data_IF_260707947350
#
_entry.id   IF_260707947350
#
_cell.length_a   1.000
_cell.length_b   1.000
_cell.length_c   1.000
_cell.angle_alpha   90.00
_cell.angle_beta   90.00
_cell.angle_gamma   90.00
#
_symmetry.space_group_name_H-M   'P 1'
#
loop_
_entity.id
_entity.type
_entity.pdbx_description
1 polymer ?
#
# COMPACT_ATOMS: atom_id res chain seq x y z
N UNK A 1 -21.25 12.25 -0.69
CA UNK A 1 -20.27 11.64 0.04
C UNK A 1 -21.18 10.79 1.17
N UNK A 2 -22.33 10.86 1.49
CA UNK A 2 -23.01 9.99 1.83
C UNK A 2 -22.88 8.18 0.94
N UNK A 3 -23.17 7.93 -0.71
CA UNK A 3 -22.86 7.19 -1.20
C UNK A 3 -21.31 6.50 -1.07
N UNK A 4 -20.29 7.32 -0.83
CA UNK A 4 -19.35 6.48 -0.25
C UNK A 4 -19.09 6.63 0.78
N UNK A 5 -19.74 7.02 1.98
CA UNK A 5 -19.46 6.99 3.42
C UNK A 5 -20.60 5.31 3.43
N UNK A 6 -21.71 5.35 3.20
CA UNK A 6 -22.42 3.67 2.96
C UNK A 6 -21.48 3.03 2.46
N UNK A 7 -20.87 2.51 2.16
CA UNK A 7 -19.41 1.69 1.63
C UNK A 7 -19.02 0.64 2.97
N UNK A 8 -18.97 1.82 3.87
CA UNK A 8 -18.42 1.93 5.59
C UNK A 8 -19.26 1.08 6.34
N UNK A 9 -18.75 -0.53 6.75
CA UNK A 9 -19.55 -0.88 7.73
C UNK A 9 -19.65 -0.01 9.17
N UNK A 10 -20.88 0.66 10.13
CA UNK A 10 -21.00 1.21 11.12
C UNK A 10 -20.33 0.70 12.10
N UNK A 11 -20.38 -0.52 12.47
CA UNK A 11 -20.20 -0.77 14.09
C UNK A 11 -19.27 -1.36 14.28
N UNK A 12 -18.24 -1.86 13.33
CA UNK A 12 -16.53 -2.51 13.95
C UNK A 12 -15.21 -1.77 13.41
N UNK A 13 -15.52 -1.11 12.09
CA UNK A 13 -14.14 -0.45 11.82
C UNK A 13 -14.18 1.27 12.05
N UNK A 14 -12.93 1.00 12.37
CA UNK A 14 -12.32 2.14 13.02
C UNK A 14 -12.49 3.08 11.73
N UNK A 15 -12.81 4.62 11.54
CA UNK A 15 -13.19 4.95 10.34
C UNK A 15 -12.22 6.88 10.61
N UNK A 16 -11.42 6.80 9.41
CA UNK A 16 -11.25 8.27 9.38
C UNK A 16 -11.23 8.81 8.27
N UNK A 17 -11.55 9.91 8.26
CA UNK A 17 -11.72 11.15 7.29
C UNK A 17 -10.58 12.20 7.86
N UNK A 18 -9.65 12.56 6.58
CA UNK A 18 -8.51 13.39 6.41
C UNK A 18 -8.57 14.36 5.30
N UNK A 19 -8.66 15.56 5.55
CA UNK A 19 -8.13 16.30 4.25
C UNK A 19 -7.99 17.58 4.36
N UNK A 20 -7.72 18.43 3.24
CA UNK A 20 -7.96 19.64 2.86
C UNK A 20 -9.74 19.98 2.59
N UNK A 21 -11.10 20.79 3.01
CA UNK A 21 -11.94 20.58 2.98
C UNK A 21 -12.30 22.16 2.51
N UNK A 22 -11.04 23.04 2.11
CA UNK A 22 -11.23 24.24 1.93
C UNK A 22 -12.59 25.02 2.07
N UNK A 23 -12.98 24.91 3.27
CA UNK A 23 -13.76 25.51 4.34
C UNK A 23 -13.42 25.31 5.41
N UNK A 24 -13.48 27.03 6.09
CA UNK A 24 -13.02 27.41 7.53
C UNK A 24 -14.24 26.78 8.66
N UNK A 25 -13.59 25.67 9.62
CA UNK A 25 -14.13 24.95 10.60
C UNK A 25 -15.86 25.75 11.24
N UNK A 26 -15.63 26.97 11.52
CA UNK A 26 -16.75 28.57 11.86
C UNK A 26 -17.90 27.79 10.89
N UNK A 27 -17.71 27.78 9.18
CA UNK A 27 -18.48 27.62 8.22
C UNK A 27 -19.33 26.31 8.15
N UNK A 28 -18.62 25.30 8.90
CA UNK A 28 -18.74 23.93 9.03
C UNK A 28 -19.83 23.26 9.77
N UNK A 29 -19.81 23.80 10.85
CA UNK A 29 -20.84 23.92 11.88
C UNK A 29 -22.55 24.15 10.85
N UNK A 30 -22.28 25.52 10.21
CA UNK A 30 -23.76 25.30 9.75
C UNK A 30 -23.99 24.27 8.58
N UNK A 31 -23.10 23.49 8.11
CA UNK A 31 -22.98 22.77 7.13
C UNK A 31 -23.84 21.23 6.73
N UNK A 32 -24.61 21.07 5.77
CA UNK A 32 -24.77 19.51 5.37
C UNK A 32 -24.09 18.73 5.08
N UNK A 33 -22.94 18.76 5.57
CA UNK A 33 -21.57 18.42 5.47
C UNK A 33 -21.05 17.53 6.96
N UNK A 34 -21.24 18.82 8.00
CA UNK A 34 -21.15 18.08 9.34
C UNK A 34 -22.08 17.10 9.62
N UNK A 35 -23.45 17.03 9.53
CA UNK A 35 -24.36 16.95 9.66
C UNK A 35 -24.28 14.86 9.06
N UNK A 36 -24.09 15.21 7.83
CA UNK A 36 -24.22 14.33 7.30
C UNK A 36 -22.72 12.99 8.25
N UNK A 37 -21.71 13.78 8.38
CA UNK A 37 -20.56 13.14 8.74
C UNK A 37 -20.84 12.29 9.93
N UNK A 38 -21.60 13.31 11.30
CA UNK A 38 -22.15 12.60 12.29
C UNK A 38 -23.36 11.56 12.00
N UNK A 39 -23.73 11.67 10.92
CA UNK A 39 -24.68 10.65 10.84
C UNK A 39 -24.07 9.05 10.97
N UNK A 40 -22.89 8.92 10.38
CA UNK A 40 -21.79 7.65 10.36
C UNK A 40 -21.00 7.77 12.12
N UNK A 41 -21.52 8.93 12.77
CA UNK A 41 -20.82 8.80 13.99
C UNK A 41 -19.34 9.12 13.98
N UNK A 42 -19.12 10.16 13.06
CA UNK A 42 -17.81 10.88 13.41
C UNK A 42 -17.62 12.22 13.67
N UNK A 43 -16.74 12.42 14.50
CA UNK A 43 -16.61 13.05 15.86
C UNK A 43 -15.29 14.08 14.48
N UNK A 44 -15.47 15.33 15.03
CA UNK A 44 -14.53 16.32 14.53
C UNK A 44 -13.60 16.39 15.44
N UNK A 45 -12.31 16.42 14.93
CA UNK A 45 -11.33 16.55 16.12
C UNK A 45 -10.73 17.85 15.77
N UNK A 46 -10.70 18.82 16.73
CA UNK A 46 -10.30 20.35 16.54
C UNK A 46 -9.04 20.61 16.68
N UNK A 47 -8.50 21.43 15.91
CA UNK A 47 -6.94 21.85 15.75
C UNK A 47 -6.63 23.34 15.49
N UNK A 48 -5.60 23.43 15.82
CA UNK A 48 -4.95 25.04 15.80
C UNK A 48 -4.60 24.90 14.33
N UNK A 49 -4.66 26.26 14.13
CA UNK A 49 -4.72 26.64 12.52
C UNK A 49 -3.75 25.99 11.81
N UNK A 50 -4.39 25.31 10.87
CA UNK A 50 -3.89 24.29 9.36
C UNK A 50 -3.33 25.32 7.96
N UNK A 51 -3.30 26.72 8.07
CA UNK A 51 -2.99 27.44 7.29
C UNK A 51 -2.80 28.88 8.05
N UNK A 52 -0.96 29.11 6.94
CA UNK A 52 -0.13 30.25 7.16
C UNK A 52 -1.11 31.72 7.51
N UNK A 53 -2.46 31.83 6.54
CA UNK A 53 -3.59 32.43 6.90
C UNK A 53 -4.34 32.63 8.45
N UNK A 54 -4.16 31.87 9.31
CA UNK A 54 -4.45 31.21 10.54
C UNK A 54 -6.09 30.82 10.44
N UNK A 55 -6.22 29.83 9.18
CA UNK A 55 -7.25 29.02 8.88
C UNK A 55 -7.28 27.53 9.26
N UNK A 56 -8.07 27.13 9.88
CA UNK A 56 -8.33 25.49 9.87
C UNK A 56 -9.15 24.98 8.23
N UNK A 57 -8.28 24.45 7.32
CA UNK A 57 -8.69 24.01 6.50
C UNK A 57 -8.71 22.21 6.54
N UNK A 58 -7.56 22.03 7.16
CA UNK A 58 -7.74 20.59 7.12
C UNK A 58 -8.01 19.43 8.61
N UNK A 59 -9.34 19.27 7.76
CA UNK A 59 -10.32 18.89 9.03
C UNK A 59 -9.91 17.18 9.20
N UNK A 60 -9.99 16.71 10.41
CA UNK A 60 -9.78 15.25 10.59
C UNK A 60 -10.95 14.78 11.89
N UNK A 61 -11.91 13.94 10.91
CA UNK A 61 -12.96 13.03 11.62
C UNK A 61 -12.27 11.69 12.16
N UNK A 62 -13.07 11.09 13.18
CA UNK A 62 -12.70 10.11 13.53
C UNK A 62 -13.90 9.64 14.25
N UNK A 63 -14.05 7.63 14.34
CA UNK A 63 -14.88 6.96 14.79
C UNK A 63 -14.13 5.71 15.20
N UNK A 64 -14.45 4.83 15.95
CA UNK A 64 -15.02 5.24 17.16
C UNK A 64 -14.21 6.46 18.18
N UNK A 65 -12.76 6.29 17.86
CA UNK A 65 -11.13 6.74 19.02
C UNK A 65 -11.34 8.00 18.29
N UNK A 66 -11.42 8.72 19.51
CA UNK A 66 -11.14 10.47 19.49
C UNK A 66 -9.30 10.55 19.25
N UNK A 67 -9.22 11.32 18.60
CA UNK A 67 -7.09 11.84 18.55
C UNK A 67 -6.91 12.48 19.71
N UNK A 68 -5.38 12.22 20.01
CA UNK A 68 -4.61 12.68 20.98
C UNK A 68 -3.76 13.27 20.37
N UNK A 69 -3.13 14.25 21.36
CA UNK A 69 -2.05 14.95 20.70
C UNK A 69 -2.21 15.63 19.70
N UNK A 70 -2.60 16.38 19.32
CA UNK A 70 -3.09 17.10 18.13
C UNK A 70 -2.14 18.29 17.99
N UNK A 71 -1.29 18.20 17.53
CA UNK A 71 0.35 19.09 17.16
C UNK A 71 0.13 19.81 15.58
N UNK A 72 -0.04 21.11 15.44
CA UNK A 72 0.51 21.76 14.06
C UNK A 72 1.45 22.27 13.62
N UNK A 73 2.39 22.29 12.69
CA UNK A 73 3.81 22.30 12.95
C UNK A 73 3.82 23.20 11.39
N UNK A 74 4.30 24.39 11.36
CA UNK A 74 4.48 25.36 9.86
C UNK A 74 5.61 24.73 9.53
N UNK A 75 5.44 25.08 7.84
CA UNK A 75 6.07 24.46 6.91
C UNK A 75 6.97 25.33 6.09
N UNK A 76 8.51 25.47 5.97
CA UNK A 76 8.63 26.71 5.24
C UNK A 76 8.61 26.36 3.79
N UNK A 77 7.92 25.04 3.44
CA UNK A 77 7.73 25.26 1.73
C UNK A 77 6.06 25.00 1.29
N UNK A 78 5.27 25.10 2.51
CA UNK A 78 4.10 24.80 1.97
C UNK A 78 3.26 26.04 3.02
N UNK A 79 2.24 26.95 2.38
CA UNK A 79 1.10 27.74 3.18
C UNK A 79 0.68 26.92 4.30
N UNK A 80 0.61 25.26 3.73
CA UNK A 80 -0.33 24.61 4.61
C UNK A 80 0.83 23.97 5.59
N UNK A 81 0.17 23.30 7.52
CA UNK A 81 1.52 23.17 8.20
C UNK A 81 0.88 21.47 8.20
N UNK A 82 2.19 21.08 8.77
CA UNK A 82 1.80 19.85 9.13
C UNK A 82 1.17 19.40 10.35
N UNK A 83 -0.15 18.61 10.04
CA UNK A 83 -1.28 18.39 11.30
C UNK A 83 -0.09 16.74 11.72
N UNK A 84 -0.16 16.58 12.91
CA UNK A 84 0.20 15.59 13.69
C UNK A 84 -0.43 15.23 15.18
N UNK A 85 -0.84 13.75 15.13
CA UNK A 85 -1.86 13.37 15.89
C UNK A 85 -1.48 11.67 16.19
N UNK A 86 -2.09 11.80 17.48
CA UNK A 86 -2.11 10.12 17.96
C UNK A 86 -3.82 9.38 18.41
N UNK A 87 -3.54 8.01 17.85
CA UNK A 87 -4.97 7.09 17.75
C UNK A 87 -4.66 6.09 18.27
N UNK A 88 -5.30 5.70 19.29
CA UNK A 88 -5.76 4.56 19.65
C UNK A 88 -6.65 3.56 19.17
N UNK A 89 -6.06 2.73 18.31
CA UNK A 89 -7.01 1.73 17.62
C UNK A 89 -6.96 0.84 18.53
N UNK A 90 -8.58 -0.17 18.23
CA UNK A 90 -8.80 -1.26 18.79
C UNK A 90 -8.27 -2.19 18.81
N UNK A 91 -8.18 -3.53 19.53
CA UNK A 91 -6.95 -4.29 18.61
C UNK A 91 -7.75 -5.08 18.01
N UNK A 92 -8.26 -4.87 17.30
CA UNK A 92 -9.27 -5.73 15.97
C UNK A 92 -8.41 -7.45 16.19
N UNK A 93 -9.24 -8.28 16.20
CA UNK A 93 -8.88 -9.75 16.35
C UNK A 93 -7.87 -9.83 15.14
N UNK A 94 -6.70 -10.32 15.03
CA UNK A 94 -6.22 -10.55 13.84
C UNK A 94 -6.83 -11.52 12.77
N UNK A 95 -7.36 -10.58 11.91
CA UNK A 95 -8.00 -11.13 10.55
C UNK A 95 -6.78 -12.31 10.27
N UNK A 96 -7.42 -13.62 10.30
CA UNK A 96 -6.40 -14.40 9.99
C UNK A 96 -6.80 -14.71 8.19
N UNK A 97 -6.52 -13.20 7.32
CA UNK A 97 -6.37 -12.75 6.20
C UNK A 97 -5.77 -13.74 5.30
N UNK A 98 -6.19 -15.26 5.16
CA UNK A 98 -5.81 -15.65 4.45
C UNK A 98 -4.19 -15.79 3.64
N UNK A 99 -2.84 -15.71 4.48
CA UNK A 99 -1.88 -15.55 3.75
C UNK A 99 -1.63 -16.40 3.52
N UNK A 100 -1.49 -16.24 1.75
CA UNK A 100 -0.83 -17.32 1.01
C UNK A 100 0.51 -17.54 0.94
N UNK A 101 0.74 -18.42 2.21
CA UNK A 101 1.91 -19.05 2.32
C UNK A 101 2.64 -19.57 1.05
N UNK A 102 3.81 -18.73 0.51
CA UNK A 102 4.37 -18.85 -0.54
C UNK A 102 5.69 -19.34 -0.34
N UNK A 103 5.91 -20.94 -0.96
CA UNK A 103 7.35 -21.00 -0.70
C UNK A 103 7.95 -20.98 -1.71
N UNK A 104 9.85 -20.17 -1.42
CA UNK A 104 10.35 -20.25 -2.35
C UNK A 104 11.88 -20.20 -2.00
N UNK A 105 12.78 -20.62 -2.83
CA UNK A 105 14.23 -20.21 -2.52
C UNK A 105 15.26 -19.23 -3.50
N UNK A 106 15.86 -18.44 -2.93
CA UNK A 106 16.46 -17.16 -3.08
C UNK A 106 17.65 -17.61 -3.99
N UNK A 107 17.14 -17.58 -5.09
CA UNK A 107 17.88 -17.87 -6.12
C UNK A 107 19.15 -16.50 -6.37
N UNK A 108 18.84 -15.58 -5.96
CA UNK A 108 19.54 -14.59 -6.23
C UNK A 108 20.55 -14.28 -5.82
N UNK A 109 21.02 -15.00 -4.28
CA UNK A 109 22.01 -14.89 -3.51
C UNK A 109 22.98 -15.74 -3.93
N UNK A 110 22.72 -16.94 -4.47
CA UNK A 110 23.64 -18.02 -4.78
C UNK A 110 24.38 -17.82 -6.37
N UNK A 111 25.85 -18.20 -5.90
CA UNK A 111 27.06 -18.18 -6.58
C UNK A 111 26.99 -19.09 -7.17
N UNK A 112 27.41 -18.82 -8.74
CA UNK A 112 27.63 -20.42 -9.59
C UNK A 112 28.92 -21.28 -8.82
N UNK A 113 29.68 -20.62 -8.74
CA UNK A 113 30.86 -21.51 -8.25
C UNK A 113 30.91 -22.11 -6.93
N UNK A 114 29.93 -21.49 -6.01
CA UNK A 114 29.36 -22.65 -4.46
C UNK A 114 28.52 -23.29 -4.75
N UNK A 115 27.98 -23.71 -6.28
CA UNK A 115 26.90 -24.71 -6.67
C UNK A 115 27.83 -25.50 -6.82
N UNK A 116 29.11 -25.36 -7.91
CA UNK A 116 29.40 -26.39 -8.49
C UNK A 116 30.47 -26.98 -7.11
N UNK A 117 31.22 -26.28 -6.42
CA UNK A 117 32.08 -26.50 -5.48
C UNK A 117 31.44 -27.58 -4.87
N UNK A 118 30.01 -27.01 -4.03
CA UNK A 118 28.82 -27.76 -2.99
C UNK A 118 28.66 -29.13 -3.89
N UNK A 119 28.28 -29.27 -4.78
CA UNK A 119 27.69 -30.72 -5.86
C UNK A 119 28.58 -31.14 -6.07
N UNK A 120 30.02 -30.92 -6.36
CA UNK A 120 31.02 -31.78 -6.45
C UNK A 120 31.37 -32.53 -5.10
N UNK A 121 31.18 -31.38 -4.17
CA UNK A 121 31.61 -32.65 -2.75
C UNK A 121 30.85 -33.59 -2.33
N UNK A 122 29.78 -33.41 -2.80
CA UNK A 122 28.38 -34.04 -2.34
C UNK A 122 28.17 -35.57 -3.18
N UNK A 123 28.68 -35.36 -4.51
CA UNK A 123 28.91 -36.61 -5.02
C UNK A 123 30.52 -37.65 -4.82
N UNK A 124 29.70 -38.80 -4.86
CA UNK A 124 30.79 -40.03 -4.88
C UNK A 124 31.95 -39.44 -6.12
N UNK A 125 33.09 -40.24 -5.84
CA UNK A 125 34.34 -39.93 -6.25
C UNK A 125 34.19 -40.87 -7.57
N UNK A 126 35.00 -40.27 -8.67
CA UNK A 126 34.49 -40.92 -9.97
C UNK A 126 34.18 -41.96 -10.21
N UNK A 127 35.65 -42.77 -9.89
CA UNK A 127 35.25 -44.38 -10.18
C UNK A 127 34.41 -44.71 -9.52
N UNK A 128 33.57 -44.66 -8.12
CA UNK A 128 32.78 -45.17 -7.53
C UNK A 128 31.19 -44.50 -8.07
N UNK A 129 31.09 -43.55 -9.01
CA UNK A 129 29.74 -43.12 -9.48
C UNK A 129 29.83 -43.68 -10.57
N UNK A 130 30.86 -44.07 -11.34
CA UNK A 130 30.49 -44.55 -13.04
C UNK A 130 30.56 -46.03 -13.13
N UNK A 131 30.98 -46.90 -11.39
CA UNK A 131 30.21 -47.97 -11.12
C UNK A 131 29.12 -47.91 -10.99
N UNK A 132 28.19 -47.10 -10.95
CA UNK A 132 26.45 -47.37 -10.59
C UNK A 132 25.86 -48.20 -11.36
N UNK A 133 24.68 -48.35 -11.09
CA UNK A 133 23.69 -48.77 -12.10
C UNK A 133 23.13 -47.10 -13.02
N UNK A 134 23.11 -47.33 -14.34
CA UNK A 134 22.55 -45.81 -14.60
C UNK A 134 21.47 -45.38 -14.02
N UNK A 135 20.25 -45.96 -13.41
CA UNK A 135 19.36 -45.14 -12.45
C UNK A 135 19.83 -44.83 -11.46
N UNK A 136 20.52 -45.36 -10.75
CA UNK A 136 21.35 -44.92 -9.21
C UNK A 136 22.40 -44.36 -9.67
N UNK A 137 23.16 -43.97 -10.00
CA UNK A 137 23.75 -42.73 -10.51
C UNK A 137 22.82 -41.57 -11.11
N UNK A 138 21.78 -41.38 -11.65
CA UNK A 138 20.50 -40.13 -12.06
C UNK A 138 20.13 -40.09 -10.34
N UNK A 139 20.00 -40.93 -9.74
CA UNK A 139 19.15 -40.97 -8.20
C UNK A 139 19.74 -40.01 -7.15
N UNK A 140 21.27 -40.35 -7.26
CA UNK A 140 22.68 -40.21 -6.52
C UNK A 140 22.69 -38.75 -7.21
N UNK A 141 22.64 -38.35 -8.33
CA UNK A 141 23.04 -36.90 -8.86
C UNK A 141 22.16 -36.06 -8.35
N UNK A 142 20.74 -36.15 -8.75
CA UNK A 142 19.34 -35.59 -8.24
C UNK A 142 19.44 -35.40 -6.47
N UNK A 143 19.79 -36.40 -5.86
CA UNK A 143 20.16 -35.94 -4.61
C UNK A 143 21.02 -34.97 -3.92
N UNK A 144 22.35 -35.55 -4.77
CA UNK A 144 23.34 -34.26 -4.36
C UNK A 144 22.80 -32.89 -5.01
N UNK A 145 22.50 -32.84 -6.01
CA UNK A 145 21.72 -31.51 -6.62
C UNK A 145 20.68 -30.84 -5.28
N UNK A 146 19.72 -31.59 -4.98
CA UNK A 146 18.59 -31.38 -4.39
C UNK A 146 19.31 -30.96 -2.80
N UNK A 147 20.15 -31.32 -2.21
CA UNK A 147 20.96 -31.50 -1.38
C UNK A 147 21.69 -30.06 -1.29
N UNK A 148 22.77 -29.76 -2.32
CA UNK A 148 22.93 -28.38 -2.21
C UNK A 148 21.86 -27.59 -2.58
N UNK A 149 21.17 -27.71 -3.28
CA UNK A 149 19.90 -26.55 -3.23
C UNK A 149 19.68 -26.18 -1.79
N UNK A 150 19.22 -27.63 -0.95
CA UNK A 150 18.37 -27.11 0.09
C UNK A 150 19.58 -26.44 1.06
N UNK A 151 21.14 -26.82 0.94
CA UNK A 151 21.99 -26.04 2.15
C UNK A 151 22.08 -24.76 1.33
N UNK A 152 22.63 -24.17 -0.19
CA UNK A 152 22.57 -23.13 -0.43
C UNK A 152 21.42 -21.96 -0.55
N UNK A 153 20.56 -22.73 -0.74
CA UNK A 153 19.35 -21.66 -0.66
C UNK A 153 17.84 -22.67 -0.06
N UNK A 154 18.31 -22.63 1.31
CA UNK A 154 16.68 -22.94 1.57
C UNK A 154 15.45 -22.95 1.64
N UNK A 155 14.36 -23.54 1.57
CA UNK A 155 13.11 -23.02 1.44
C UNK A 155 12.65 -22.13 2.47
N UNK A 156 12.33 -21.43 2.21
CA UNK A 156 11.72 -19.71 2.70
C UNK A 156 10.16 -19.68 2.23
N UNK A 157 9.43 -19.43 3.64
CA UNK A 157 8.41 -19.42 3.83
C UNK A 157 8.14 -17.71 3.64
N UNK A 158 7.23 -17.17 2.76
CA UNK A 158 6.58 -15.67 2.79
C UNK A 158 5.40 -15.60 2.51
N UNK A 159 5.02 -14.96 3.61
CA UNK A 159 3.68 -14.83 3.99
C UNK A 159 3.32 -13.43 3.32
N UNK A 160 2.45 -13.60 2.25
CA UNK A 160 1.94 -12.38 1.47
C UNK A 160 0.64 -12.16 1.78
N UNK A 161 0.64 -11.16 1.93
CA UNK A 161 -0.69 -10.46 2.17
C UNK A 161 -1.58 -10.46 0.99
N UNK A 162 -2.55 -11.27 1.21
CA UNK A 162 -3.92 -11.52 -0.06
C UNK A 162 -4.85 -9.65 0.08
N UNK A 163 -4.37 -8.68 -0.66
CA UNK A 163 -4.50 -7.99 -1.15
C UNK A 163 -5.38 -7.69 -2.90
N UNK A 164 -6.69 -7.57 -2.86
CA UNK A 164 -6.83 -7.06 -4.24
C UNK A 164 -5.92 -5.70 -4.32
N UNK A 165 -4.88 -5.51 -5.53
CA UNK A 165 -4.65 -4.20 -6.23
C UNK A 165 -5.57 -2.83 -5.77
N UNK A 166 -5.77 -1.69 -5.89
CA UNK A 166 -7.18 -0.96 -5.85
C UNK A 166 -7.42 -0.79 -7.25
N UNK A 167 -8.82 -1.06 -7.25
CA UNK A 167 -9.64 -1.62 -8.52
C UNK A 167 -9.24 -0.15 -9.33
N UNK A 168 -8.82 1.10 -9.40
CA UNK A 168 -8.55 1.74 -10.06
C UNK A 168 -7.34 1.65 -10.78
N UNK A 169 -6.05 0.47 -9.71
CA UNK A 169 -5.19 0.49 -10.03
C UNK A 169 -4.15 -0.55 -11.29
N UNK A 170 -4.51 0.03 -12.64
CA UNK A 170 -4.28 -0.92 -13.45
C UNK A 170 -2.69 -1.35 -13.84
N UNK A 171 -2.40 -2.12 -14.40
CA UNK A 171 -0.68 -2.77 -14.84
C UNK A 171 -0.12 -1.46 -15.98
N UNK A 172 -0.77 -0.48 -16.30
CA UNK A 172 -0.16 0.54 -16.86
C UNK A 172 0.30 1.80 -16.17
N UNK A 173 -0.43 2.03 -14.72
CA UNK A 173 -0.15 2.70 -13.21
C UNK A 173 0.95 1.94 -12.80
N UNK A 174 1.08 0.67 -12.81
CA UNK A 174 2.29 0.10 -12.43
C UNK A 174 3.65 0.10 -13.22
N UNK A 175 3.52 0.13 -14.76
CA UNK A 175 4.54 0.68 -15.12
C UNK A 175 4.98 2.02 -15.05
N UNK A 176 3.98 3.34 -15.30
CA UNK A 176 4.44 4.28 -15.33
C UNK A 176 5.31 4.20 -13.64
N UNK A 177 4.44 4.17 -12.60
CA UNK A 177 5.27 4.15 -11.14
C UNK A 177 6.93 3.63 -11.23
N UNK A 178 6.89 2.34 -12.35
CA UNK A 178 8.72 1.92 -12.52
C UNK A 178 9.30 3.24 -12.81
N UNK A 179 8.73 3.41 -14.08
CA UNK A 179 9.54 4.47 -14.58
C UNK A 179 9.62 5.95 -14.28
N UNK A 180 8.75 6.02 -13.55
CA UNK A 180 8.89 7.19 -12.28
C UNK A 180 10.09 7.09 -10.82
N UNK A 181 10.47 5.83 -10.87
CA UNK A 181 10.99 5.71 -9.97
C UNK A 181 12.65 4.90 -10.58
N UNK A 182 12.54 4.83 -11.53
CA UNK A 182 13.49 4.91 -12.33
C UNK A 182 14.28 6.32 -13.08
N UNK A 183 13.69 7.36 -13.23
CA UNK A 183 13.95 8.83 -13.15
C UNK A 183 14.48 9.06 -11.83
N UNK A 184 13.66 8.93 -11.15
CA UNK A 184 13.76 9.37 -9.44
C UNK A 184 15.70 9.13 -9.44
N UNK A 185 15.96 7.58 -9.57
CA UNK A 185 16.90 7.41 -9.19
C UNK A 185 18.36 7.72 -10.16
N UNK A 186 17.87 7.66 -11.53
CA UNK A 186 19.01 8.33 -12.67
C UNK A 186 19.24 9.89 -11.78
N UNK A 187 18.56 10.50 -11.57
CA UNK A 187 18.98 11.77 -11.44
C UNK A 187 19.48 11.57 -9.78
N UNK A 188 19.35 11.14 -9.09
CA UNK A 188 20.22 10.94 -7.87
C UNK A 188 21.36 10.61 -7.83
N UNK A 189 21.35 10.08 -8.81
CA UNK A 189 23.08 9.59 -9.17
C UNK A 189 23.35 10.35 -9.94
N UNK A 190 22.91 11.23 -11.17
CA UNK A 190 23.51 11.95 -11.82
C UNK A 190 23.73 13.49 -11.25
N UNK A 191 22.66 14.11 -10.62
CA UNK A 191 22.75 15.17 -10.45
C UNK A 191 22.56 16.72 -11.44
N UNK A 192 21.85 16.43 -12.48
CA UNK A 192 21.54 16.80 -13.86
C UNK A 192 20.33 17.80 -13.71
N UNK A 193 20.23 18.79 -14.01
CA UNK A 193 19.36 19.49 -14.29
C UNK A 193 18.47 18.99 -14.98
N UNK A 194 19.16 18.08 -16.15
CA UNK A 194 18.25 17.29 -17.14
C UNK A 194 17.35 16.18 -16.99
N UNK A 195 17.93 15.92 -15.74
CA UNK A 195 17.46 14.43 -15.17
C UNK A 195 16.31 14.96 -14.48
N UNK A 196 16.24 15.42 -13.68
CA UNK A 196 15.55 16.37 -12.64
C UNK A 196 14.47 16.66 -13.65
N UNK A 197 14.41 18.16 -14.84
CA UNK A 197 12.99 18.17 -15.43
C UNK A 197 12.46 16.66 -16.18
N UNK A 198 13.29 15.87 -16.61
CA UNK A 198 12.32 14.60 -16.87
C UNK A 198 12.08 14.30 -15.41
N UNK A 199 12.52 13.88 -14.36
CA UNK A 199 11.68 13.47 -13.61
C UNK A 199 10.56 14.01 -12.97
N UNK A 200 10.62 15.23 -12.71
CA UNK A 200 9.58 16.34 -12.95
C UNK A 200 8.38 15.96 -13.50
N UNK A 201 8.59 16.27 -14.91
CA UNK A 201 7.72 16.09 -15.65
C UNK A 201 7.07 14.89 -15.78
N UNK A 202 7.83 13.71 -15.67
CA UNK A 202 7.14 12.52 -15.22
C UNK A 202 6.31 12.39 -13.94
N UNK A 203 6.43 13.18 -12.85
CA UNK A 203 5.80 13.34 -11.56
C UNK A 203 4.81 14.06 -12.24
N UNK A 204 4.49 14.73 -12.70
CA UNK A 204 3.75 15.79 -12.70
C UNK A 204 2.29 14.76 -13.82
N UNK A 205 2.80 14.25 -14.79
CA UNK A 205 2.00 13.34 -15.73
C UNK A 205 1.72 12.10 -14.41
N UNK A 206 2.40 11.58 -13.64
CA UNK A 206 1.69 10.15 -13.40
C UNK A 206 0.90 11.14 -12.04
N UNK A 207 0.92 12.07 -11.21
CA UNK A 207 -0.40 12.54 -10.67
C UNK A 207 -1.27 13.36 -11.21
N UNK A 208 -1.18 13.78 -12.63
CA UNK A 208 -2.56 13.75 -13.26
C UNK A 208 -3.41 12.59 -13.47
N UNK A 209 -2.34 11.60 -13.93
CA UNK A 209 -3.16 10.88 -14.41
C UNK A 209 -4.16 9.72 -13.40
N UNK A 210 -2.33 9.12 -12.38
CA UNK A 210 -3.91 9.20 -10.92
C UNK A 210 -5.28 9.58 -10.57
N UNK A 211 -4.96 10.90 -10.55
CA UNK A 211 -6.16 12.32 -10.52
C UNK A 211 -7.18 11.36 -10.69
N UNK A 212 -6.82 11.86 -12.14
CA UNK A 212 -8.32 11.28 -13.25
C UNK A 212 -8.92 10.20 -13.16
N UNK A 213 -7.98 8.59 -12.84
CA UNK A 213 -8.53 7.50 -12.70
C UNK A 213 -9.39 7.58 -11.75
N UNK A 214 -8.64 8.21 -10.35
CA UNK A 214 -9.58 7.97 -8.98
C UNK A 214 -10.84 8.84 -9.56
N UNK A 215 -10.66 10.19 -10.02
CA UNK A 215 -12.15 10.46 -10.17
C UNK A 215 -13.24 10.10 -11.07
N UNK A 216 -12.69 9.27 -12.40
CA UNK A 216 -13.50 8.95 -13.11
C UNK A 216 -14.10 7.55 -12.14
N UNK A 217 -13.04 6.80 -11.63
CA UNK A 217 -13.61 5.85 -10.98
C UNK A 217 -14.53 6.07 -9.76
N UNK A 218 -14.79 6.66 -8.79
CA UNK A 218 -15.32 7.43 -7.98
C UNK A 218 -16.97 8.34 -8.85
N UNK A 219 -17.04 8.62 -9.63
CA UNK A 219 -17.63 9.74 -10.37
C UNK A 219 -18.71 8.37 -10.86
N UNK A 220 -17.95 7.10 -11.86
CA UNK A 220 -18.74 5.81 -12.10
C UNK A 220 -19.37 5.63 -10.83
N UNK A 221 -18.82 4.86 -9.52
CA UNK A 221 -19.51 4.88 -8.29
C UNK A 221 -20.61 5.30 -8.06
N UNK A 222 -20.56 6.71 -8.31
CA UNK A 222 -21.52 7.48 -7.18
C UNK A 222 -22.71 7.32 -8.36
N UNK A 223 -22.28 7.61 -9.69
CA UNK A 223 -23.30 7.80 -10.15
C UNK A 223 -24.20 6.24 -10.77
N UNK A 224 -23.55 4.97 -10.36
CA UNK A 224 -24.21 3.83 -10.30
C UNK A 224 -24.94 3.57 -8.90
N UNK A 225 -24.57 4.17 -7.71
CA UNK A 225 -25.03 4.36 -6.61
C UNK A 225 -26.18 5.09 -6.84
N UNK A 226 -26.60 6.27 -7.46
CA UNK A 226 -27.50 6.86 -7.39
C UNK A 226 -28.80 6.18 -8.79
N UNK A 227 -28.43 5.08 -9.51
CA UNK A 227 -29.32 4.51 -10.53
C UNK A 227 -29.84 3.35 -9.83
N UNK A 228 -29.76 3.11 -8.34
CA UNK A 228 -29.90 1.74 -7.57
C UNK A 228 -31.16 1.88 -6.94
N UNK A 229 -32.29 1.71 -6.64
CA UNK A 229 -33.32 1.41 -6.70
C UNK A 229 -32.89 1.25 -4.59
N UNK A 230 -33.77 1.39 -3.71
CA UNK A 230 -33.64 1.08 -2.40
C UNK A 230 -33.82 -0.57 -1.66
N UNK A 231 -32.80 -1.35 -2.68
CA UNK A 231 -33.07 -3.06 -2.47
C UNK A 231 -32.83 -3.23 -0.62
N UNK A 232 -33.27 -3.71 -0.37
CA UNK A 232 -33.20 -4.40 1.29
C UNK A 232 -31.49 -4.85 1.31
N UNK A 233 -31.47 -4.24 2.62
CA UNK A 233 -30.32 -4.99 3.26
C UNK A 233 -30.28 -6.62 3.06
N UNK A 234 -29.38 -7.33 2.42
CA UNK A 234 -28.81 -8.62 2.20
C UNK A 234 -27.42 -8.54 2.15
N UNK A 235 -27.01 -8.76 3.44
CA UNK A 235 -25.31 -8.76 4.18
C UNK A 235 -24.69 -10.04 3.35
N UNK A 236 -24.17 -9.16 2.50
CA UNK A 236 -23.17 -10.24 1.39
C UNK A 236 -21.87 -9.54 2.43
N UNK A 237 -20.75 -10.44 2.97
CA UNK A 237 -19.41 -10.17 3.31
C UNK A 237 -18.41 -9.96 2.57
N UNK A 238 -18.45 -8.43 1.84
CA UNK A 238 -17.44 -8.03 0.98
C UNK A 238 -15.86 -8.07 1.93
N UNK A 239 -14.91 -8.59 1.70
CA UNK A 239 -13.75 -8.22 2.90
C UNK A 239 -13.20 -7.32 1.33
N UNK A 240 -13.57 -6.00 1.99
CA UNK A 240 -12.21 -4.80 1.94
C UNK A 240 -11.23 -4.25 2.68
N UNK A 241 -9.83 -4.81 2.09
CA UNK A 241 -8.79 -4.91 2.13
C UNK A 241 -8.83 -2.85 2.27
N UNK A 242 -7.85 -2.52 3.82
CA UNK A 242 -7.54 -1.30 4.28
C UNK A 242 -6.89 -0.67 3.49
N UNK A 243 -7.23 0.38 3.02
CA UNK A 243 -6.02 1.31 2.23
C UNK A 243 -5.34 2.11 3.30
N UNK A 244 -3.84 1.78 3.28
CA UNK A 244 -2.94 2.71 3.72
C UNK A 244 -2.47 3.65 3.12
N UNK A 245 -2.87 4.82 3.16
CA UNK A 245 -1.58 5.90 2.36
C UNK A 245 -0.47 6.10 3.43
N UNK A 246 0.44 5.92 2.37
CA UNK A 246 1.60 6.12 2.91
C UNK A 246 2.02 7.34 1.84
N UNK A 247 1.93 8.17 2.25
CA UNK A 247 2.58 9.97 1.83
C UNK A 247 4.50 9.62 1.64
N UNK A 248 4.87 8.97 0.76
CA UNK A 248 6.16 9.14 0.68
C UNK A 248 6.29 10.65 0.26
N UNK A 249 6.80 11.07 0.87
CA UNK A 249 8.03 12.52 0.38
C UNK A 249 9.31 12.08 0.32
N UNK A 250 9.91 12.37 -0.80
CA UNK A 250 11.15 12.38 -0.82
C UNK A 250 12.19 13.05 -0.12
N UNK A 251 13.25 12.64 0.12
CA UNK A 251 13.97 13.90 0.83
C UNK A 251 14.30 15.32 0.00
#
# INVERSE_FOLDING_TARGET
>A
MDSLLSVFPSDSIPLMVLGDFNRPSDELQSSALLALLNSFSLSFNSCPPTHKEGNVLDLVFTHPSPTTDMTVTPLHISDHHLVSFTITLPILPKHNSQHLSLTRRNLHSISPSSVASCTLSSLPDHDSFSSLPLDSATDTLLSSLSSTMDLLCPLSTICKKNSSPAPWLSDVFLNNRRELRSAARKWRKSKLDTDLISYRTLLSKFSLDVTSAKTSFYKEKLETSAKRPPESSTTSSRHYSTLRLHLLHPP
#
